data_IF_738574591322
#
_entry.id   IF_738574591322
#
_cell.length_a   1.000
_cell.length_b   1.000
_cell.length_c   1.000
_cell.angle_alpha   90.00
_cell.angle_beta   90.00
_cell.angle_gamma   90.00
#
_symmetry.space_group_name_H-M   'P 1'
#
loop_
_entity.id
_entity.type
_entity.pdbx_description
1 polymer ?
#
# COMPACT_ATOMS: atom_id res chain seq x y z
N UNK A 1 8.01 -11.06 -23.08
CA UNK A 1 7.21 -10.79 -23.10
C UNK A 1 5.86 -12.07 -22.24
N UNK A 2 6.23 -13.23 -22.82
CA UNK A 2 5.28 -14.36 -22.04
C UNK A 2 5.22 -14.22 -20.39
N UNK A 3 6.56 -14.35 -20.00
CA UNK A 3 6.73 -13.83 -18.49
C UNK A 3 6.05 -12.76 -17.92
N UNK A 4 6.43 -11.95 -18.40
CA UNK A 4 5.60 -10.25 -17.67
C UNK A 4 3.93 -10.79 -17.59
N UNK A 5 3.56 -11.43 -18.72
CA UNK A 5 1.91 -11.57 -18.96
C UNK A 5 1.38 -12.46 -17.81
N UNK A 6 2.55 -13.34 -17.56
CA UNK A 6 2.41 -14.68 -16.56
C UNK A 6 1.95 -13.84 -15.40
N UNK A 7 2.80 -13.11 -15.26
CA UNK A 7 3.57 -12.35 -13.85
C UNK A 7 2.12 -11.86 -13.36
N UNK A 8 1.44 -10.98 -14.53
CA UNK A 8 0.31 -10.03 -14.05
C UNK A 8 -0.68 -10.63 -13.98
N UNK A 9 -0.94 -11.88 -14.33
CA UNK A 9 -2.12 -12.96 -14.48
C UNK A 9 -2.15 -13.75 -13.11
N UNK A 10 -0.91 -14.14 -12.66
CA UNK A 10 -0.95 -14.26 -11.26
C UNK A 10 -1.74 -14.26 -10.48
N UNK A 11 -2.69 -15.24 -9.83
CA UNK A 11 -3.11 -15.20 -8.50
C UNK A 11 -2.10 -15.53 -7.22
N UNK A 12 -1.88 -13.65 -6.75
CA UNK A 12 -0.15 -14.14 -5.65
C UNK A 12 -0.86 -14.36 -4.69
N UNK A 13 -1.92 -14.08 -3.72
CA UNK A 13 -3.28 -14.44 -2.88
C UNK A 13 -4.87 -14.02 -3.13
N UNK A 14 -5.49 -14.41 -1.76
CA UNK A 14 -7.02 -13.99 -2.72
C UNK A 14 -7.52 -13.23 -1.42
N UNK A 15 -6.30 -11.99 -0.60
CA UNK A 15 -6.67 -12.02 0.64
C UNK A 15 -7.55 -11.86 1.29
N UNK A 16 -7.93 -11.36 2.66
CA UNK A 16 -9.02 -11.95 3.76
C UNK A 16 -9.75 -10.57 4.28
N UNK A 17 -10.49 -10.61 4.94
CA UNK A 17 -11.19 -10.29 5.65
C UNK A 17 -11.43 -8.70 5.33
N UNK A 18 -9.79 -8.63 5.58
CA UNK A 18 -9.23 -6.81 5.88
C UNK A 18 -8.26 -6.06 4.89
N UNK A 19 -8.17 -7.36 4.20
CA UNK A 19 -7.11 -7.09 3.18
C UNK A 19 -7.60 -7.18 1.18
N UNK A 20 -7.25 -6.94 0.71
CA UNK A 20 -7.65 -6.95 -0.58
C UNK A 20 -6.55 -7.89 -0.98
N UNK A 21 -6.78 -8.64 -2.27
CA UNK A 21 -5.67 -9.64 -2.80
C UNK A 21 -4.52 -9.03 -3.30
N UNK A 22 -2.94 -9.64 -3.10
CA UNK A 22 -1.63 -8.73 -2.94
C UNK A 22 -2.01 -8.96 -4.73
N UNK A 23 -1.74 -7.80 -5.31
CA UNK A 23 -1.24 -7.22 -6.67
C UNK A 23 -0.27 -6.96 -6.71
N UNK A 24 0.36 -7.52 -8.26
CA UNK A 24 1.45 -6.95 -9.04
C UNK A 24 0.98 -6.19 -10.08
N UNK A 25 2.63 -5.21 -10.18
CA UNK A 25 1.86 -4.06 -11.00
C UNK A 25 3.10 -3.50 -11.37
N UNK A 26 3.29 -3.89 -13.15
CA UNK A 26 4.20 -3.38 -13.91
C UNK A 26 4.40 -1.63 -13.71
N UNK A 27 5.19 -0.93 -12.92
CA UNK A 27 5.54 0.52 -13.50
C UNK A 27 5.70 1.28 -14.82
N UNK A 28 6.74 0.46 -14.82
CA UNK A 28 8.01 0.89 -16.12
C UNK A 28 8.54 -0.44 -16.80
N UNK A 29 8.13 0.04 -18.41
CA UNK A 29 9.13 -1.09 -18.96
C UNK A 29 9.31 -0.21 -20.19
N UNK A 30 11.35 -0.41 -20.25
CA UNK A 30 12.45 0.37 -21.01
C UNK A 30 13.23 -0.98 -21.52
N UNK A 31 13.13 -0.36 -23.14
CA UNK A 31 14.20 -1.27 -24.02
C UNK A 31 14.13 -0.65 -25.33
N UNK A 32 14.92 -1.04 -26.07
CA UNK A 32 15.46 -0.89 -27.27
C UNK A 32 16.52 0.35 -27.57
N UNK A 33 16.59 0.36 -29.09
CA UNK A 33 17.49 1.93 -29.23
C UNK A 33 16.87 3.22 -30.23
N UNK A 34 15.23 2.60 -30.56
CA UNK A 34 14.75 3.43 -31.22
C UNK A 34 14.29 3.13 -32.46
N UNK A 35 15.12 2.11 -33.34
CA UNK A 35 15.39 1.83 -34.06
C UNK A 35 14.69 0.44 -34.65
N UNK A 36 13.59 0.66 -35.86
CA UNK A 36 12.79 -0.06 -36.32
C UNK A 36 12.71 -1.48 -36.47
N UNK A 37 14.45 -1.73 -37.08
CA UNK A 37 14.47 -3.09 -37.47
C UNK A 37 15.80 -3.94 -36.61
N UNK A 38 15.95 -3.19 -34.99
CA UNK A 38 16.87 -3.44 -33.67
C UNK A 38 15.74 -4.60 -33.37
N UNK A 39 16.37 -5.82 -32.94
CA UNK A 39 15.63 -6.16 -31.84
C UNK A 39 16.46 -5.62 -30.75
N UNK A 40 15.46 -5.69 -29.05
CA UNK A 40 16.19 -5.38 -28.04
C UNK A 40 17.02 -6.35 -27.36
N UNK A 41 18.66 -6.03 -27.27
CA UNK A 41 19.36 -6.93 -26.28
C UNK A 41 18.77 -7.39 -24.72
N UNK A 42 18.73 -5.49 -24.41
CA UNK A 42 18.14 -5.68 -22.28
C UNK A 42 16.70 -5.11 -22.51
N UNK A 43 15.78 -5.49 -21.41
CA UNK A 43 14.63 -5.01 -21.11
C UNK A 43 14.73 -4.97 -19.92
N UNK A 44 14.58 -3.22 -19.45
CA UNK A 44 14.64 -2.97 -17.87
C UNK A 44 13.29 -2.79 -17.87
N UNK A 45 12.35 -3.37 -16.52
CA UNK A 45 11.27 -3.46 -15.71
C UNK A 45 11.26 -2.77 -14.30
N UNK A 46 10.34 -2.48 -14.52
CA UNK A 46 10.03 -2.19 -12.53
C UNK A 46 9.04 -2.26 -12.75
N UNK A 47 8.89 -3.35 -11.53
CA UNK A 47 7.20 -3.57 -10.98
C UNK A 47 7.42 -3.57 -9.48
N UNK A 48 6.23 -3.52 -8.97
CA UNK A 48 6.24 -3.74 -7.41
C UNK A 48 4.76 -4.40 -6.98
N UNK A 49 4.78 -4.74 -5.58
CA UNK A 49 3.90 -5.84 -5.08
C UNK A 49 3.40 -4.48 -4.16
N UNK A 50 1.69 -4.85 -3.81
CA UNK A 50 0.81 -4.25 -2.75
C UNK A 50 0.41 -5.65 -2.09
N UNK A 51 0.85 -5.98 -1.46
CA UNK A 51 0.71 -7.40 -1.19
C UNK A 51 0.14 -7.35 0.95
N UNK A 52 -1.29 -8.15 0.80
CA UNK A 52 -1.76 -8.48 2.45
C UNK A 52 -0.82 -9.24 3.20
N UNK A 53 -1.39 -9.17 4.63
CA UNK A 53 -0.80 -10.69 5.24
C UNK A 53 -1.31 -11.95 5.09
N UNK A 54 -1.52 -12.15 3.76
CA UNK A 54 -1.83 -13.69 3.63
C UNK A 54 -0.74 -14.13 2.70
N UNK A 55 0.48 -12.91 2.56
CA UNK A 55 1.90 -13.03 1.73
C UNK A 55 2.64 -12.54 2.02
N UNK A 56 4.11 -13.36 2.23
CA UNK A 56 5.09 -12.64 2.70
C UNK A 56 6.29 -12.18 1.62
N UNK A 57 7.13 -11.59 2.10
CA UNK A 57 8.33 -10.97 0.89
C UNK A 57 8.90 -12.14 0.69
N UNK A 58 9.50 -13.24 1.04
CA UNK A 58 10.44 -13.96 0.42
C UNK A 58 9.75 -15.01 -0.70
N UNK A 59 8.17 -15.50 0.03
CA UNK A 59 7.68 -16.23 -0.95
C UNK A 59 7.25 -14.96 -2.05
N UNK A 60 7.11 -14.10 -2.53
CA UNK A 60 6.54 -13.50 -3.77
C UNK A 60 7.77 -13.76 -4.16
N UNK A 61 9.39 -12.99 -3.84
CA UNK A 61 10.28 -13.22 -4.54
C UNK A 61 10.36 -14.65 -5.00
N UNK A 62 10.28 -15.47 -4.30
CA UNK A 62 10.38 -16.94 -4.57
C UNK A 62 10.07 -17.58 -5.88
N UNK A 63 7.95 -17.14 -6.06
CA UNK A 63 7.61 -17.19 -7.06
C UNK A 63 7.93 -16.08 -7.80
N UNK A 64 8.02 -15.13 -8.12
CA UNK A 64 8.73 -14.41 -9.28
C UNK A 64 9.84 -14.94 -9.95
N UNK A 65 10.68 -15.25 -9.53
CA UNK A 65 11.89 -16.14 -9.72
C UNK A 65 11.44 -17.25 -10.31
N UNK A 66 10.39 -18.23 -10.13
CA UNK A 66 10.54 -19.92 -10.22
C UNK A 66 9.63 -19.33 -11.83
N UNK A 67 9.02 -18.37 -11.90
CA UNK A 67 8.18 -17.97 -13.40
C UNK A 67 9.12 -17.39 -14.06
N UNK A 68 10.17 -16.47 -13.73
CA UNK A 68 11.20 -16.01 -14.82
C UNK A 68 11.92 -16.55 -15.13
N UNK A 69 12.59 -18.22 -14.01
CA UNK A 69 13.33 -19.50 -14.37
C UNK A 69 12.49 -20.41 -15.62
N UNK A 70 11.15 -20.36 -15.30
CA UNK A 70 10.39 -21.34 -16.29
C UNK A 70 9.90 -20.82 -17.87
N UNK A 71 10.28 -19.82 -18.06
CA UNK A 71 10.50 -19.00 -19.25
C UNK A 71 12.39 -19.14 -19.90
N UNK A 72 13.08 -19.46 -18.91
CA UNK A 72 14.46 -19.75 -19.27
C UNK A 72 15.05 -17.94 -19.66
N UNK A 73 14.54 -17.10 -18.53
CA UNK A 73 14.96 -16.16 -18.85
C UNK A 73 16.70 -15.73 -17.78
N UNK A 74 17.94 -14.87 -19.02
CA UNK A 74 18.68 -14.43 -18.07
C UNK A 74 18.44 -13.12 -17.50
N UNK A 75 18.47 -12.99 -16.35
CA UNK A 75 17.99 -11.80 -15.71
C UNK A 75 18.82 -11.41 -14.37
N UNK A 76 18.67 -9.89 -13.79
CA UNK A 76 19.13 -9.99 -12.59
C UNK A 76 17.86 -8.92 -11.94
N UNK A 77 17.49 -8.83 -10.59
CA UNK A 77 16.39 -8.81 -9.60
C UNK A 77 17.23 -7.90 -8.32
N UNK A 78 16.55 -6.81 -8.46
CA UNK A 78 16.96 -5.93 -7.51
C UNK A 78 16.02 -5.85 -6.18
N UNK A 79 15.60 -5.93 -5.14
CA UNK A 79 14.42 -5.89 -4.40
C UNK A 79 14.88 -5.01 -3.47
N UNK A 80 13.58 -3.96 -3.54
CA UNK A 80 14.05 -3.33 -2.04
C UNK A 80 12.17 -3.67 -1.48
N UNK A 81 12.43 -3.65 -0.20
CA UNK A 81 11.54 -4.06 1.14
C UNK A 81 10.81 -2.38 1.36
N UNK A 82 10.01 -1.90 1.01
CA UNK A 82 9.25 -0.82 1.74
C UNK A 82 8.88 -1.00 2.89
N UNK A 83 7.78 -1.95 3.34
CA UNK A 83 7.52 -2.24 4.44
C UNK A 83 6.76 -3.21 4.59
N UNK A 84 6.37 -3.75 5.83
CA UNK A 84 5.36 -5.39 6.18
C UNK A 84 3.92 -4.47 5.87
N UNK A 85 2.80 -5.57 5.97
CA UNK A 85 1.68 -5.09 5.62
C UNK A 85 1.31 -5.40 7.22
N UNK A 86 0.78 -4.47 7.67
CA UNK A 86 0.00 -4.40 9.42
C UNK A 86 -1.59 -4.51 9.63
N UNK A 87 -2.23 -4.85 10.50
CA UNK A 87 -3.27 -5.01 10.97
C UNK A 87 -2.82 -4.25 12.40
N UNK A 88 -4.08 -3.25 12.98
CA UNK A 88 -4.61 -2.86 14.12
C UNK A 88 -5.88 -3.49 14.21
N UNK A 89 -5.82 -4.32 14.99
CA UNK A 89 -7.40 -4.81 15.27
C UNK A 89 -7.97 -3.86 16.42
N UNK A 90 -9.16 -4.03 17.02
CA UNK A 90 -10.10 -3.41 16.95
C UNK A 90 -10.20 -2.93 18.71
N UNK A 91 -10.02 -1.66 19.03
CA UNK A 91 -9.70 -1.07 20.40
C UNK A 91 -9.12 0.26 20.72
N UNK A 92 -9.09 0.20 21.88
CA UNK A 92 -8.78 1.38 22.58
C UNK A 92 -9.13 2.65 21.44
N UNK A 93 -7.94 2.56 21.01
CA UNK A 93 -7.76 3.74 19.86
C UNK A 93 -8.48 4.09 18.49
N UNK A 94 -8.60 2.53 18.30
CA UNK A 94 -9.74 2.95 17.13
C UNK A 94 -11.36 3.32 17.16
N UNK A 95 -11.56 2.78 18.89
CA UNK A 95 -12.95 3.32 19.19
C UNK A 95 -12.83 4.73 19.48
N UNK A 96 -11.55 5.57 20.23
CA UNK A 96 -11.69 6.58 20.46
C UNK A 96 -11.62 7.90 19.17
N UNK A 97 -10.79 7.03 18.32
CA UNK A 97 -11.24 7.56 17.24
C UNK A 97 -12.64 7.84 16.08
N UNK A 98 -12.87 6.48 16.60
CA UNK A 98 -14.30 6.58 15.18
C UNK A 98 -14.89 7.75 16.35
N UNK A 99 -15.02 7.58 17.97
CA UNK A 99 -16.52 8.04 18.39
C UNK A 99 -15.85 9.75 18.29
N UNK A 100 -14.41 10.68 18.12
CA UNK A 100 -14.23 12.25 17.69
C UNK A 100 -14.75 12.33 16.56
N UNK A 101 -14.33 11.39 15.63
CA UNK A 101 -15.15 11.69 14.15
C UNK A 101 -16.52 11.71 13.76
N UNK A 102 -17.44 10.61 15.01
CA UNK A 102 -18.73 11.37 14.69
C UNK A 102 -19.18 12.01 15.34
N UNK A 103 -18.83 12.41 16.75
CA UNK A 103 -18.78 13.55 17.62
C UNK A 103 -18.53 15.07 16.99
N UNK A 104 -17.45 15.06 16.20
CA UNK A 104 -17.26 16.38 15.13
C UNK A 104 -17.09 16.94 14.21
N UNK A 105 -17.34 15.63 13.39
CA UNK A 105 -17.55 15.57 11.56
C UNK A 105 -18.98 15.25 11.33
N UNK A 106 -20.10 14.48 12.47
CA UNK A 106 -20.67 13.91 12.21
C UNK A 106 -21.04 12.42 11.13
N UNK A 107 -20.04 11.78 10.90
CA UNK A 107 -19.56 10.97 9.97
C UNK A 107 -19.07 9.51 10.82
N UNK A 108 -19.12 8.70 10.33
CA UNK A 108 -19.03 7.19 10.68
C UNK A 108 -18.02 6.88 10.16
N UNK A 109 -16.46 7.26 10.86
CA UNK A 109 -15.28 6.39 10.01
C UNK A 109 -15.37 5.08 10.11
N UNK A 110 -15.05 4.21 8.76
CA UNK A 110 -14.66 3.20 8.83
C UNK A 110 -13.34 2.51 9.01
N UNK A 111 -13.39 1.78 9.37
CA UNK A 111 -11.60 0.92 9.81
C UNK A 111 -11.71 0.20 8.23
N UNK A 112 -10.13 0.99 7.68
CA UNK A 112 -9.94 0.48 6.40
C UNK A 112 -8.73 -0.01 6.13
N UNK A 113 -7.92 -0.90 5.73
CA UNK A 113 -6.67 -1.18 5.12
C UNK A 113 -6.29 -0.57 3.68
N UNK A 114 -6.97 0.42 3.09
CA UNK A 114 -7.07 0.64 2.18
C UNK A 114 -6.46 1.89 2.26
N UNK A 115 -5.42 2.41 1.37
CA UNK A 115 -4.35 3.59 1.44
C UNK A 115 -3.02 3.93 1.06
N UNK A 116 -2.37 4.48 1.26
CA UNK A 116 -1.03 4.84 1.13
C UNK A 116 -0.12 4.27 1.98
N UNK A 117 1.15 3.92 1.53
CA UNK A 117 2.36 3.43 2.62
C UNK A 117 2.35 4.62 3.55
N UNK A 118 2.53 5.25 4.69
CA UNK A 118 3.02 5.89 5.86
C UNK A 118 4.15 5.14 6.39
N UNK A 119 4.58 6.71 6.95
CA UNK A 119 5.38 5.94 8.54
C UNK A 119 5.04 5.07 9.34
N UNK A 120 4.01 4.51 9.33
CA UNK A 120 3.16 4.24 10.63
C UNK A 120 3.81 2.38 10.37
N UNK A 121 4.30 2.29 9.14
CA UNK A 121 5.39 1.03 9.18
C UNK A 121 6.16 0.67 9.95
N UNK A 122 7.00 1.81 10.44
CA UNK A 122 8.16 2.17 10.95
C UNK A 122 7.58 2.09 12.67
N UNK A 123 6.74 2.61 13.11
CA UNK A 123 6.16 2.60 14.20
C UNK A 123 5.51 1.54 14.73
N UNK A 124 4.75 1.03 14.09
CA UNK A 124 3.65 -0.37 14.23
C UNK A 124 4.77 -1.78 14.69
N UNK A 125 6.47 -1.41 14.69
CA UNK A 125 7.28 -2.54 15.44
C UNK A 125 7.30 -2.27 17.09
N UNK A 126 6.67 -1.07 17.45
CA UNK A 126 7.28 -1.01 18.55
C UNK A 126 5.84 0.00 18.73
N UNK A 127 4.62 0.09 18.12
CA UNK A 127 3.31 0.66 19.13
C UNK A 127 2.29 -0.67 19.07
N UNK A 128 1.64 -0.96 20.06
CA UNK A 128 0.47 -1.70 20.31
C UNK A 128 -1.18 -1.73 19.13
N UNK A 129 -1.06 -0.24 18.85
CA UNK A 129 -1.90 0.25 17.93
C UNK A 129 -2.09 1.19 17.31
N UNK A 130 -1.41 1.08 15.76
CA UNK A 130 -1.75 1.85 15.20
C UNK A 130 -2.97 2.64 14.52
N UNK A 131 -3.14 3.71 13.88
CA UNK A 131 -3.94 4.06 12.68
C UNK A 131 -3.82 5.32 12.28
N UNK A 132 -4.25 5.46 11.16
CA UNK A 132 -3.85 6.69 10.22
C UNK A 132 -5.03 7.33 10.45
N UNK A 133 -5.24 8.83 10.74
CA UNK A 133 -6.52 9.45 10.35
C UNK A 133 -6.00 10.97 9.77
N UNK A 134 -6.88 11.10 8.89
CA UNK A 134 -6.43 12.57 8.23
C UNK A 134 -7.69 12.95 7.85
N UNK A 135 -7.37 14.46 6.62
CA UNK A 135 -8.30 14.96 5.67
C UNK A 135 -8.20 13.59 4.56
N UNK A 136 -9.60 14.21 3.85
CA UNK A 136 -10.45 13.31 2.60
C UNK A 136 -9.14 13.90 1.79
N UNK A 137 -8.68 12.73 1.30
CA UNK A 137 -7.36 12.79 0.11
C UNK A 137 -8.15 12.39 -1.26
N UNK A 138 -9.26 13.10 -1.75
CA UNK A 138 -9.33 12.97 -2.94
C UNK A 138 -9.20 12.78 -4.01
N UNK A 139 -7.91 13.80 -4.04
CA UNK A 139 -7.28 14.93 -5.03
C UNK A 139 -5.17 14.02 -4.74
N UNK A 140 -5.03 13.28 -3.66
CA UNK A 140 -3.91 13.05 -3.62
C UNK A 140 -3.48 12.33 -4.73
N UNK A 141 -2.16 12.47 -4.93
CA UNK A 141 -0.72 12.17 -6.37
C UNK A 141 -1.79 12.75 -7.70
N UNK A 142 -2.27 13.86 -7.48
CA UNK A 142 -3.18 14.10 -8.50
C UNK A 142 -2.20 15.69 -8.95
N UNK A 143 -2.40 16.19 -10.51
CA UNK A 143 -2.07 17.79 -10.47
C UNK A 143 -2.91 19.03 -9.63
N UNK A 144 -2.42 19.44 -8.54
CA UNK A 144 -3.30 20.40 -8.09
C UNK A 144 -4.15 19.68 -6.54
N UNK A 145 -2.80 18.89 -6.16
CA UNK A 145 -3.21 17.95 -4.73
C UNK A 145 -3.47 19.35 -3.98
N UNK A 146 -5.10 18.94 -3.47
CA UNK A 146 -5.47 20.20 -1.94
C UNK A 146 -6.28 19.09 -0.98
N UNK A 147 -6.39 20.16 0.38
CA UNK A 147 -7.30 19.88 0.70
C UNK A 147 -8.17 20.83 1.13
N UNK A 148 -9.64 21.10 1.47
CA UNK A 148 -10.41 22.00 2.21
C UNK A 148 -10.06 22.20 3.39
N UNK A 149 -9.81 23.81 3.84
CA UNK A 149 -9.57 24.59 4.77
C UNK A 149 -10.29 24.04 5.89
N UNK A 150 -11.68 23.86 5.75
CA UNK A 150 -12.49 24.10 6.71
C UNK A 150 -12.40 22.11 7.47
N UNK A 151 -11.28 21.82 6.63
CA UNK A 151 -11.59 20.33 7.20
C UNK A 151 -10.27 20.65 8.36
N UNK A 152 -9.20 21.39 8.10
CA UNK A 152 -8.27 21.23 9.54
C UNK A 152 -8.68 22.03 11.01
N UNK A 153 -9.43 22.81 11.20
CA UNK A 153 -9.79 22.61 12.62
C UNK A 153 -11.07 21.69 12.74
N UNK A 154 -11.41 20.79 12.13
CA UNK A 154 -12.28 19.62 12.52
C UNK A 154 -11.01 18.37 12.86
N UNK A 155 -10.38 18.25 12.00
CA UNK A 155 -9.18 17.41 12.42
C UNK A 155 -7.98 17.69 13.39
N UNK A 156 -7.98 18.95 13.78
CA UNK A 156 -7.47 19.29 15.22
C UNK A 156 -8.12 19.28 16.31
N UNK A 157 -9.80 19.49 16.21
CA UNK A 157 -10.44 19.12 17.36
C UNK A 157 -10.85 17.28 17.41
N UNK A 158 -10.68 16.71 16.52
CA UNK A 158 -10.69 15.04 16.90
C UNK A 158 -9.35 14.74 17.10
N UNK A 159 -8.15 14.77 16.87
CA UNK A 159 -7.37 14.91 17.93
C UNK A 159 -7.09 15.21 19.42
N UNK A 160 -7.43 16.13 19.70
CA UNK A 160 -7.50 16.98 21.45
C UNK A 160 -8.72 15.55 21.61
N UNK A 161 -9.80 15.78 20.92
CA UNK A 161 -10.81 14.84 21.66
C UNK A 161 -10.56 13.43 22.17
N UNK A 162 -9.84 13.13 21.29
CA UNK A 162 -8.75 11.54 20.94
C UNK A 162 -8.28 11.58 22.43
N UNK A 163 -7.12 12.78 22.41
CA UNK A 163 -6.16 12.71 23.26
C UNK A 163 -6.80 12.74 24.73
N UNK A 164 -7.66 13.38 24.79
CA UNK A 164 -8.47 13.80 26.09
C UNK A 164 -9.05 12.59 26.64
N UNK A 165 -9.74 11.53 25.34
CA UNK A 165 -10.26 10.72 25.84
C UNK A 165 -8.83 9.39 26.17
N UNK A 166 -8.09 9.08 25.85
CA UNK A 166 -6.66 8.01 25.40
C UNK A 166 -5.78 8.62 26.39
N UNK A 167 -5.86 9.66 27.51
CA UNK A 167 -4.46 10.23 28.06
C UNK A 167 -5.59 10.08 29.37
N UNK A 168 -6.45 10.49 30.01
CA UNK A 168 -7.09 10.79 31.11
C UNK A 168 -8.10 9.23 31.63
#
# INVERSE_FOLDING_TARGET
APALAELTAAEWDRGNAYFPPTGFQISNINGGTGATNVIPGELNVKFNFRFSTESDSDGLKRRVHEILDKHGLSYDLQWTLSGQPFLTEAGRLTEAAQAAVAEICGVRAELSTSGGTSDGRFIKAIARELIELGPVNATIHQIDENVELSALPKLSAVYERMLAELLV
#
